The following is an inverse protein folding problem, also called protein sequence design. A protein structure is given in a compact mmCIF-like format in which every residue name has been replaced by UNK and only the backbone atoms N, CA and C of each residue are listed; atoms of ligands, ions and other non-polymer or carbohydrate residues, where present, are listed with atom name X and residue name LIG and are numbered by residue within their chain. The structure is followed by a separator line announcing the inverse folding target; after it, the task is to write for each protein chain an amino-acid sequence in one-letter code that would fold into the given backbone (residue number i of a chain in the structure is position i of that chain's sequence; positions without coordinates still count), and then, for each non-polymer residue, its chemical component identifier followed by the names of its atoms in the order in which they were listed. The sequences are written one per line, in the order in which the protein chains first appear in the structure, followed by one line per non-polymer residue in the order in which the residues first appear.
data_IF_723849143784
#
_entry.id   IF_723849143784
#
_cell.length_a   1.000
_cell.length_b   1.000
_cell.length_c   1.000
_cell.angle_alpha   90.00
_cell.angle_beta   90.00
_cell.angle_gamma   90.00
#
_symmetry.space_group_name_H-M   'P 1'
#
loop_
_entity.id
_entity.type
_entity.pdbx_description
1 polymer ?
#
# COMPACT_ATOMS: atom_id res chain seq x y z
N UNK A 1 -54.42 -0.81 64.76
CA UNK A 1 -54.53 -2.02 63.63
C UNK A 1 -53.88 -1.59 62.23
N UNK A 2 -53.11 -1.10 61.97
CA UNK A 2 -51.78 -1.77 61.15
C UNK A 2 -51.91 -3.22 60.89
N UNK A 3 -51.48 -2.57 59.26
CA UNK A 3 -50.96 -4.08 58.48
C UNK A 3 -51.15 -3.50 57.11
N UNK A 4 -50.38 -2.63 56.60
CA UNK A 4 -50.02 -1.91 55.11
C UNK A 4 -49.48 -3.16 54.16
N UNK A 5 -49.89 -3.66 53.72
CA UNK A 5 -49.60 -5.27 52.61
C UNK A 5 -48.58 -4.76 51.64
N UNK A 6 -47.51 -5.11 51.89
CA UNK A 6 -46.13 -4.96 51.62
C UNK A 6 -46.38 -6.03 50.32
N UNK A 7 -46.38 -5.59 48.58
CA UNK A 7 -46.08 -6.37 47.37
C UNK A 7 -46.55 -5.22 45.98
N UNK A 8 -45.89 -4.14 45.95
CA UNK A 8 -45.58 -3.57 44.05
C UNK A 8 -44.94 -3.37 44.04
N UNK A 9 -44.02 -4.68 43.31
CA UNK A 9 -43.63 -4.94 42.35
C UNK A 9 -42.78 -3.52 41.74
N UNK A 10 -41.59 -3.47 41.62
CA UNK A 10 -40.55 -1.98 40.84
C UNK A 10 -40.44 -2.89 38.90
N UNK A 11 -41.42 -2.28 38.78
CA UNK A 11 -41.63 -2.60 36.94
C UNK A 11 -40.31 -1.44 36.22
N UNK A 12 -39.02 -1.93 36.55
CA UNK A 12 -38.05 -1.22 35.89
C UNK A 12 -37.95 -1.16 34.55
N UNK A 13 -38.07 0.08 34.27
CA UNK A 13 -38.28 0.40 32.15
C UNK A 13 -36.76 0.64 32.02
N UNK A 14 -36.65 0.21 30.85
CA UNK A 14 -35.59 0.40 30.33
C UNK A 14 -34.94 1.68 29.69
N UNK A 15 -33.78 2.44 30.03
CA UNK A 15 -33.26 3.42 29.41
C UNK A 15 -32.68 3.50 28.47
N UNK A 16 -34.03 3.31 27.48
CA UNK A 16 -33.64 3.52 25.60
C UNK A 16 -34.82 4.95 25.20
N UNK A 17 -34.95 5.67 26.06
CA UNK A 17 -35.56 7.16 26.09
C UNK A 17 -35.23 8.35 26.05
N UNK A 18 -33.75 8.65 26.47
CA UNK A 18 -33.14 9.67 25.89
C UNK A 18 -32.68 10.11 24.35
N UNK A 19 -33.08 11.35 24.15
CA UNK A 19 -32.66 11.69 23.37
C UNK A 19 -30.99 11.51 23.10
N UNK A 20 -30.61 11.26 22.24
CA UNK A 20 -29.24 11.39 22.00
C UNK A 20 -29.09 12.49 21.16
N UNK A 21 -28.01 13.59 22.24
CA UNK A 21 -27.52 14.41 21.53
C UNK A 21 -27.33 14.28 20.05
N UNK A 22 -27.96 15.20 19.30
CA UNK A 22 -27.32 15.59 17.57
C UNK A 22 -25.77 15.47 17.49
N UNK A 23 -25.49 14.52 16.49
CA UNK A 23 -24.04 14.58 16.20
C UNK A 23 -23.64 16.30 15.62
N UNK A 24 -22.29 16.80 16.35
CA UNK A 24 -21.81 17.97 16.09
C UNK A 24 -21.42 17.72 14.65
N UNK A 25 -21.83 18.40 13.81
CA UNK A 25 -21.57 18.60 12.10
C UNK A 25 -19.93 19.37 12.49
N UNK A 26 -18.83 18.41 12.91
CA UNK A 26 -17.98 19.08 12.56
C UNK A 26 -17.48 19.05 10.64
N UNK A 27 -17.53 20.35 10.62
CA UNK A 27 -17.27 20.96 9.17
C UNK A 27 -15.83 20.07 8.85
N UNK A 28 -15.81 19.30 7.52
CA UNK A 28 -14.66 18.76 7.00
C UNK A 28 -13.98 20.82 6.34
N UNK A 29 -13.26 21.34 7.54
CA UNK A 29 -12.22 21.98 6.81
C UNK A 29 -11.86 21.19 6.06
N UNK A 30 -11.87 22.01 4.62
CA UNK A 30 -11.07 21.71 3.76
C UNK A 30 -9.22 22.28 3.98
N UNK A 31 -9.22 21.16 4.63
CA UNK A 31 -7.29 20.71 4.97
C UNK A 31 -7.17 20.48 3.62
N UNK A 32 -6.84 21.54 2.57
CA UNK A 32 -5.51 21.35 2.25
C UNK A 32 -4.27 20.36 3.54
N UNK A 33 -4.31 19.66 2.84
CA UNK A 33 -3.06 18.39 3.65
C UNK A 33 -2.05 18.91 2.54
N UNK A 34 -1.65 20.21 2.31
CA UNK A 34 -0.03 20.12 2.03
C UNK A 34 0.72 19.56 3.17
N UNK A 35 0.71 18.58 2.44
CA UNK A 35 2.08 17.47 3.38
C UNK A 35 3.27 18.02 3.45
N UNK A 36 3.32 19.21 3.87
CA UNK A 36 4.27 19.87 4.26
C UNK A 36 4.88 18.98 5.60
N UNK A 37 5.09 17.98 5.51
CA UNK A 37 6.55 17.48 6.21
C UNK A 37 7.53 17.33 6.31
N UNK A 38 8.50 18.50 6.67
CA UNK A 38 9.64 18.93 6.27
C UNK A 38 10.33 17.35 6.68
N UNK A 39 10.21 16.14 5.71
CA UNK A 39 10.87 15.64 5.58
C UNK A 39 12.22 15.81 4.84
N UNK A 40 13.49 16.38 5.61
CA UNK A 40 14.30 17.09 4.55
C UNK A 40 14.65 15.86 3.60
N UNK A 41 14.89 16.20 2.57
CA UNK A 41 14.97 15.03 1.49
C UNK A 41 16.79 14.35 2.08
N UNK A 42 16.92 13.72 2.58
CA UNK A 42 18.61 13.50 2.53
C UNK A 42 19.23 13.26 1.43
N UNK A 43 20.37 14.15 1.23
CA UNK A 43 20.92 13.93 -0.20
C UNK A 43 21.63 12.61 -0.57
N UNK A 44 21.91 11.95 0.29
CA UNK A 44 23.00 10.50 0.78
C UNK A 44 22.10 9.12 -0.65
N UNK A 45 20.52 10.23 -0.81
CA UNK A 45 19.54 8.72 -1.52
C UNK A 45 19.03 9.64 -2.74
N UNK A 46 19.27 10.44 -3.14
CA UNK A 46 19.04 10.80 -4.10
C UNK A 46 19.52 10.45 -5.53
N UNK A 47 20.81 9.70 -5.73
CA UNK A 47 21.19 9.06 -6.63
C UNK A 47 20.17 7.66 -6.47
N UNK A 48 20.54 6.76 -5.72
CA UNK A 48 19.86 5.65 -5.53
C UNK A 48 18.15 6.04 -5.59
N UNK A 49 17.47 6.90 -5.09
CA UNK A 49 16.49 7.24 -5.79
C UNK A 49 15.77 7.54 -7.56
N UNK A 50 16.72 8.12 -7.96
CA UNK A 50 16.80 8.16 -9.22
C UNK A 50 17.08 7.25 -10.01
N UNK A 51 17.86 6.26 -9.42
CA UNK A 51 18.09 5.28 -10.26
C UNK A 51 16.96 3.85 -9.94
N UNK A 52 16.73 3.62 -8.81
CA UNK A 52 15.35 2.69 -8.46
C UNK A 52 14.30 3.05 -9.23
N UNK A 53 13.74 4.33 -9.58
CA UNK A 53 12.71 4.89 -10.53
C UNK A 53 12.67 5.02 -11.61
N UNK A 54 14.25 5.09 -12.34
CA UNK A 54 14.31 4.51 -13.63
C UNK A 54 14.16 2.51 -14.24
N UNK A 55 14.58 2.27 -13.07
CA UNK A 55 14.18 0.25 -13.48
C UNK A 55 12.45 0.15 -13.19
N UNK A 56 11.57 0.62 -13.24
CA UNK A 56 10.53 0.38 -12.86
C UNK A 56 10.07 0.43 -14.35
N UNK A 57 9.28 -0.86 -14.86
CA UNK A 57 9.21 -1.20 -16.14
C UNK A 57 8.11 -0.19 -16.20
N UNK A 58 8.11 0.59 -17.44
CA UNK A 58 7.44 2.30 -18.24
C UNK A 58 6.10 1.08 -18.97
N UNK A 59 5.88 0.20 -18.69
CA UNK A 59 4.38 -0.74 -19.38
C UNK A 59 3.72 -0.95 -18.10
N UNK A 60 4.26 -0.51 -16.42
CA UNK A 60 3.63 -1.05 -15.17
C UNK A 60 2.69 0.17 -14.85
N UNK A 61 2.87 1.60 -15.58
CA UNK A 61 1.59 2.41 -15.12
C UNK A 61 2.03 3.31 -16.06
N UNK A 62 1.03 4.34 -15.91
CA UNK A 62 1.31 5.56 -16.77
C UNK A 62 1.44 6.23 -15.72
N UNK A 63 1.02 6.44 -14.61
CA UNK A 63 1.76 7.37 -13.70
C UNK A 63 3.29 7.54 -13.82
N UNK A 64 3.92 8.68 -13.89
CA UNK A 64 5.24 8.64 -13.18
C UNK A 64 5.42 8.66 -11.75
N UNK A 65 6.17 7.85 -11.97
CA UNK A 65 7.08 7.65 -10.47
C UNK A 65 7.78 8.91 -9.99
N UNK A 66 8.01 9.25 -8.89
CA UNK A 66 8.33 10.44 -8.29
C UNK A 66 9.64 10.30 -7.13
N UNK A 67 10.72 10.73 -8.17
CA UNK A 67 11.88 10.25 -7.37
C UNK A 67 12.07 11.42 -6.22
N UNK A 68 11.63 12.44 -5.80
CA UNK A 68 11.57 12.92 -4.18
C UNK A 68 10.74 12.29 -3.74
N UNK A 69 9.40 11.27 -3.49
CA UNK A 69 8.85 10.22 -2.96
C UNK A 69 10.24 9.26 -2.48
N UNK A 70 10.24 8.48 -3.71
CA UNK A 70 11.27 7.19 -3.27
C UNK A 70 12.56 7.48 -2.60
N UNK A 71 13.00 9.10 -2.52
CA UNK A 71 14.12 9.53 -1.65
C UNK A 71 14.03 9.83 -0.18
N UNK A 72 12.24 10.03 -0.03
CA UNK A 72 11.74 10.61 1.32
C UNK A 72 11.83 8.82 1.58
N UNK A 73 11.15 8.02 0.71
CA UNK A 73 11.09 6.42 1.40
C UNK A 73 12.29 5.96 1.77
N UNK A 74 13.52 5.86 1.06
CA UNK A 74 14.49 5.22 1.28
C UNK A 74 15.12 6.20 2.25
N UNK A 75 14.70 7.72 2.74
CA UNK A 75 15.35 8.07 4.17
C UNK A 75 14.53 7.64 5.38
N UNK A 76 13.40 7.40 4.91
CA UNK A 76 12.34 6.76 6.36
C UNK A 76 13.06 5.10 6.51
N UNK A 77 13.25 4.36 5.81
CA UNK A 77 13.48 3.02 5.68
C UNK A 77 14.59 2.83 6.14
N UNK A 78 15.88 3.79 5.86
CA UNK A 78 17.23 4.02 6.81
C UNK A 78 18.13 3.09 6.77
N UNK A 79 18.36 2.12 5.38
CA UNK A 79 18.56 1.07 4.42
C UNK A 79 20.21 1.13 4.26
N UNK A 80 20.82 0.03 4.91
CA UNK A 80 22.55 0.18 4.30
C UNK A 80 22.25 0.01 2.43
N UNK A 81 23.87 0.83 1.84
CA UNK A 81 23.66 0.75 0.43
C UNK A 81 24.33 -0.62 0.07
N UNK A 82 23.96 -1.64 0.54
CA UNK A 82 24.67 -2.83 -0.19
C UNK A 82 22.96 -3.81 0.01
N UNK A 83 21.76 -3.20 0.90
CA UNK A 83 20.78 -3.47 0.76
C UNK A 83 19.48 -2.63 -0.02
N UNK A 84 20.50 -1.79 -0.68
CA UNK A 84 19.73 -1.00 -1.81
C UNK A 84 20.01 -1.57 -3.19
N UNK A 85 20.90 -1.49 -3.14
CA UNK A 85 22.03 -2.68 -4.60
C UNK A 85 21.17 -3.96 -4.47
N UNK A 86 21.37 -4.30 -3.35
CA UNK A 86 20.62 -5.86 -3.82
C UNK A 86 18.81 -5.29 -4.17
N UNK A 87 17.70 -4.46 -3.87
CA UNK A 87 16.79 -4.28 -4.37
C UNK A 87 16.61 -3.31 -5.43
N UNK A 88 18.29 -3.15 -5.87
CA UNK A 88 18.40 -2.44 -7.50
C UNK A 88 18.67 -3.94 -8.30
N UNK A 89 19.58 -4.68 -7.96
CA UNK A 89 19.79 -6.35 -8.85
C UNK A 89 18.55 -6.93 -8.85
N UNK A 90 17.56 -7.08 -7.91
CA UNK A 90 16.09 -7.33 -7.78
C UNK A 90 15.31 -6.73 -9.03
N UNK A 91 15.06 -5.56 -8.78
CA UNK A 91 14.33 -4.58 -10.00
C UNK A 91 15.00 -5.27 -11.72
N UNK A 92 16.35 -4.91 -11.66
CA UNK A 92 17.02 -5.21 -12.85
C UNK A 92 16.55 -6.59 -13.60
N UNK A 93 16.96 -7.77 -12.57
CA UNK A 93 16.69 -8.81 -12.79
C UNK A 93 14.97 -9.15 -13.15
N UNK A 94 13.81 -8.33 -13.45
CA UNK A 94 12.65 -8.56 -13.04
C UNK A 94 12.29 -8.80 -15.28
N UNK A 95 11.91 -10.20 -15.12
CA UNK A 95 11.11 -10.17 -16.50
C UNK A 95 10.36 -9.27 -17.28
N UNK A 96 10.38 -9.64 -18.57
CA UNK A 96 9.37 -8.86 -19.82
C UNK A 96 8.11 -9.14 -19.68
N UNK A 97 7.25 -10.16 -18.77
CA UNK A 97 6.40 -10.56 -18.49
C UNK A 97 5.13 -9.63 -16.96
N UNK A 98 6.77 -9.38 -16.43
CA UNK A 98 6.26 -8.58 -14.82
C UNK A 98 4.76 -7.67 -14.71
N UNK A 99 5.71 -7.15 -15.59
CA UNK A 99 4.58 -5.72 -15.83
C UNK A 99 3.24 -5.74 -16.21
N UNK A 100 2.90 -7.09 -16.99
CA UNK A 100 1.97 -7.34 -17.10
C UNK A 100 1.10 -8.45 -16.15
N UNK A 101 1.43 -9.46 -15.56
CA UNK A 101 0.64 -10.28 -14.45
C UNK A 101 1.09 -9.02 -13.15
N UNK A 102 2.03 -8.48 -12.96
CA UNK A 102 1.53 -7.28 -12.06
C UNK A 102 0.12 -6.24 -12.46
N UNK A 103 -0.11 -6.05 -13.51
CA UNK A 103 -1.53 -4.96 -13.72
C UNK A 103 -2.71 -5.72 -13.76
N UNK A 104 -2.21 -7.41 -13.59
CA UNK A 104 -3.72 -8.54 -14.21
C UNK A 104 -3.90 -8.90 -12.56
N UNK A 105 -3.02 -8.84 -11.24
CA UNK A 105 -3.19 -9.18 -10.11
C UNK A 105 -3.30 -8.58 -9.29
N UNK A 106 -2.62 -7.23 -9.21
CA UNK A 106 -2.25 -6.26 -8.01
C UNK A 106 -4.16 -5.88 -8.01
N UNK A 107 -4.43 -5.90 -6.99
CA UNK A 107 -5.67 -5.05 -6.42
C UNK A 107 -5.33 -3.12 -6.59
N UNK A 108 -6.92 -2.97 -7.56
CA UNK A 108 -7.02 -1.01 -7.12
C UNK A 108 -7.60 -0.69 -6.17
N UNK A 109 -7.75 -1.52 -4.79
CA UNK A 109 -8.23 -0.58 -3.63
C UNK A 109 -8.29 0.02 -3.29
N UNK A 110 -7.99 1.54 -2.81
CA UNK A 110 -8.20 2.79 -2.20
C UNK A 110 -7.96 2.33 -0.56
N UNK A 111 -7.10 2.62 -0.18
CA UNK A 111 -7.55 2.17 1.48
C UNK A 111 -8.11 3.71 2.38
N UNK A 112 -9.16 4.05 2.05
CA UNK A 112 -10.03 5.62 2.36
C UNK A 112 -11.23 4.76 3.08
N UNK A 113 -10.93 3.90 3.93
CA UNK A 113 -12.43 3.91 4.79
C UNK A 113 -11.79 3.07 6.42
N UNK A 114 -11.95 3.25 7.27
CA UNK A 114 -11.30 3.01 8.46
C UNK A 114 -12.77 1.88 9.21
N UNK A 115 -13.83 2.26 8.46
CA UNK A 115 -15.09 1.05 9.46
C UNK A 115 -15.10 -0.71 8.81
N UNK A 116 -14.27 -0.48 7.94
CA UNK A 116 -14.03 -2.19 7.66
C UNK A 116 -13.23 -3.36 8.31
N UNK A 117 -13.47 -3.20 9.85
CA UNK A 117 -13.35 -3.77 10.88
C UNK A 117 -14.50 -4.82 10.54
N UNK A 118 -15.46 -5.52 10.46
CA UNK A 118 -16.46 -6.19 10.25
C UNK A 118 -16.99 -6.22 8.83
N UNK A 119 -16.33 -7.20 8.00
CA UNK A 119 -17.28 -7.98 6.40
C UNK A 119 -16.07 -9.11 6.82
N UNK A 120 -16.00 -10.06 7.48
CA UNK A 120 -16.21 -11.12 7.60
C UNK A 120 -17.25 -12.01 7.62
N UNK A 121 -18.62 -11.56 6.47
CA UNK A 121 -19.69 -12.54 6.56
C UNK A 121 -20.67 -11.90 5.21
N UNK A 122 -21.09 -13.43 4.90
CA UNK A 122 -22.65 -13.20 3.74
C UNK A 122 -22.21 -12.72 2.60
N UNK A 123 -21.52 -13.09 1.64
CA UNK A 123 -22.90 -13.30 0.34
C UNK A 123 -24.08 -13.54 0.68
N UNK A 124 -25.15 -13.01 -0.30
CA UNK A 124 -26.21 -13.58 -1.19
C UNK A 124 -26.46 -13.40 -2.24
N UNK A 125 -26.70 -14.56 -2.41
CA UNK A 125 -27.23 -14.59 -4.11
C UNK A 125 -28.72 -14.09 -4.14
N UNK A 126 -29.26 -13.33 -4.77
CA UNK A 126 -30.71 -12.62 -4.53
C UNK A 126 -30.76 -12.69 -6.61
N UNK A 127 -32.13 -13.91 -6.65
CA UNK A 127 -32.61 -14.10 -7.94
C UNK A 127 -33.35 -12.70 -8.53
N UNK A 128 -33.27 -12.45 -9.53
CA UNK A 128 -33.76 -11.65 -11.08
C UNK A 128 -35.48 -11.20 -10.74
N UNK A 129 -35.51 -9.61 -10.93
CA UNK A 129 -36.38 -9.01 -11.72
C UNK A 129 -35.64 -8.51 -12.19
N UNK A 130 -36.91 -8.15 -13.43
CA UNK A 130 -36.35 -7.21 -14.96
C UNK A 130 -36.72 -6.11 -14.95
N UNK A 131 -35.05 -5.23 -15.19
CA UNK A 131 -35.42 -3.83 -15.65
C UNK A 131 -34.11 -3.86 -16.83
N UNK A 132 -34.86 -3.14 -17.80
CA UNK A 132 -34.58 -2.89 -19.39
C UNK A 132 -33.29 -2.88 -19.17
N UNK A 133 -32.51 -3.12 -20.45
CA UNK A 133 -31.21 -2.85 -20.75
C UNK A 133 -30.88 -1.63 -20.73
N UNK A 134 -29.98 -0.78 -20.27
CA UNK A 134 -29.65 0.28 -19.87
C UNK A 134 -28.57 -0.32 -21.38
N UNK A 135 -28.44 1.16 -22.00
CA UNK A 135 -27.42 1.49 -22.90
C UNK A 135 -25.85 1.52 -22.33
N UNK A 136 -24.54 0.59 -23.20
CA UNK A 136 -23.86 0.94 -22.99
C UNK A 136 -22.83 2.82 -23.64
N UNK A 137 -23.01 3.06 -22.68
CA UNK A 137 -22.72 4.79 -22.80
C UNK A 137 -22.00 5.17 -21.40
N UNK A 138 -22.02 4.72 -20.28
CA UNK A 138 -21.56 4.60 -19.18
C UNK A 138 -21.37 3.73 -18.29
N UNK A 139 -20.47 2.57 -18.57
CA UNK A 139 -19.74 2.16 -17.74
C UNK A 139 -19.00 2.92 -16.91
N UNK A 140 -18.72 2.70 -15.96
CA UNK A 140 -18.26 3.60 -14.44
C UNK A 140 -16.64 3.23 -15.22
N UNK A 141 -15.63 4.32 -15.50
CA UNK A 141 -14.48 4.23 -16.00
C UNK A 141 -13.82 3.04 -15.24
N UNK A 142 -13.43 2.35 -16.20
CA UNK A 142 -12.77 1.17 -15.41
C UNK A 142 -11.61 1.22 -15.22
N UNK A 143 -11.41 1.65 -13.72
CA UNK A 143 -9.85 2.31 -13.56
C UNK A 143 -9.22 1.22 -13.92
N UNK A 144 -8.46 1.40 -14.93
CA UNK A 144 -7.35 0.36 -15.08
C UNK A 144 -6.12 0.49 -14.02
N UNK A 145 -5.43 -0.56 -13.94
CA UNK A 145 -4.25 -0.51 -12.88
C UNK A 145 -3.37 0.19 -13.57
N UNK A 146 -3.15 0.62 -15.03
CA UNK A 146 -2.06 1.59 -15.33
C UNK A 146 -2.21 2.99 -14.71
N UNK A 147 -3.40 3.18 -14.32
CA UNK A 147 -3.64 4.70 -13.59
C UNK A 147 -4.24 4.56 -12.04
N UNK A 148 -4.23 3.33 -11.61
CA UNK A 148 -5.01 3.44 -10.34
C UNK A 148 -3.84 3.24 -9.31
N UNK A 149 -3.02 2.74 -9.66
CA UNK A 149 -1.89 2.66 -8.45
C UNK A 149 -0.68 3.06 -9.02
N UNK A 150 -0.05 3.57 -7.70
CA UNK A 150 1.35 3.96 -7.97
C UNK A 150 2.30 3.18 -7.95
N UNK A 151 3.18 3.59 -9.14
CA UNK A 151 4.32 2.32 -9.20
C UNK A 151 5.16 2.49 -8.38
N UNK A 152 5.69 3.19 -7.32
CA UNK A 152 6.97 3.17 -6.28
C UNK A 152 6.64 1.65 -5.50
N UNK A 153 5.57 1.40 -5.35
CA UNK A 153 5.10 0.07 -4.75
C UNK A 153 6.02 -0.80 -5.06
N UNK A 154 6.39 -0.68 -6.35
CA UNK A 154 7.32 -2.55 -6.53
C UNK A 154 8.97 -2.05 -6.72
N UNK A 155 8.89 -0.81 -5.85
CA UNK A 155 10.29 -0.38 -5.99
C UNK A 155 10.36 -0.63 -3.75
N UNK A 156 9.14 0.19 -3.32
CA UNK A 156 8.77 -0.43 -1.97
C UNK A 156 9.10 -2.23 -2.05
N UNK A 157 8.26 -2.89 -2.30
CA UNK A 157 8.47 -4.47 -2.85
C UNK A 157 10.04 -4.79 -2.58
N UNK A 158 10.67 -4.79 -3.44
CA UNK A 158 12.01 -5.18 -3.67
C UNK A 158 12.39 -4.32 -2.43
N UNK A 159 12.87 -3.59 -1.67
CA UNK A 159 13.18 -3.29 -1.16
C UNK A 159 12.98 -3.86 0.66
N UNK A 160 11.34 -4.18 0.51
CA UNK A 160 10.98 -5.03 1.49
C UNK A 160 11.45 -6.46 1.65
N UNK A 161 11.64 -7.01 0.03
CA UNK A 161 12.22 -8.23 -0.04
C UNK A 161 13.74 -8.67 0.27
N UNK A 162 14.26 -7.31 -0.35
CA UNK A 162 16.12 -7.56 0.37
C UNK A 162 16.16 -7.20 1.99
N UNK A 163 15.71 -6.32 2.40
CA UNK A 163 15.55 -6.19 3.85
C UNK A 163 14.89 -7.67 4.65
N UNK A 164 13.67 -8.33 4.14
CA UNK A 164 13.30 -10.02 4.90
C UNK A 164 14.61 -10.74 4.46
N UNK A 165 15.43 -10.44 3.53
CA UNK A 165 16.46 -11.52 2.63
C UNK A 165 17.65 -11.69 3.67
N UNK A 166 17.87 -10.00 4.03
CA UNK A 166 19.16 -10.09 4.45
C UNK A 166 18.77 -9.68 6.50
N UNK A 167 17.64 -9.58 7.04
CA UNK A 167 17.58 -9.29 7.90
C UNK A 167 17.16 -10.63 8.70
N UNK A 168 17.39 -10.67 9.81
CA UNK A 168 16.87 -12.03 10.80
C UNK A 168 14.96 -11.42 11.34
N UNK A 169 15.25 -10.61 12.09
CA UNK A 169 13.68 -10.18 12.49
C UNK A 169 12.79 -9.67 11.10
N UNK A 170 12.18 -10.45 10.61
CA UNK A 170 11.12 -9.86 9.29
C UNK A 170 10.17 -9.10 10.40
N UNK A 171 9.46 -8.10 10.06
CA UNK A 171 8.71 -7.33 10.37
C UNK A 171 7.22 -7.61 9.05
N UNK A 172 5.95 -7.53 10.26
CA UNK A 172 5.17 -7.30 9.30
C UNK A 172 4.67 -6.71 8.20
N UNK A 173 4.15 -6.92 7.14
CA UNK A 173 3.45 -6.16 5.40
C UNK A 173 3.43 -4.82 6.41
N UNK A 174 2.44 -4.59 7.30
CA UNK A 174 1.82 -3.52 8.35
C UNK A 174 2.75 -2.82 8.06
N UNK A 175 4.18 -3.10 8.60
CA UNK A 175 4.57 -1.87 9.42
C UNK A 175 5.70 -1.11 8.07
N UNK A 176 6.02 -2.10 7.26
CA UNK A 176 6.47 -1.61 6.15
C UNK A 176 6.05 -0.36 5.08
N UNK A 177 4.70 -1.12 5.07
CA UNK A 177 3.51 0.18 4.49
C UNK A 177 3.25 1.33 5.13
N UNK A 178 3.62 1.20 6.16
CA UNK A 178 3.04 2.90 7.21
C UNK A 178 4.82 3.07 7.33
N UNK A 179 5.43 3.12 7.66
CA UNK A 179 6.77 3.15 8.26
C UNK A 179 7.45 3.52 6.60
N UNK A 180 7.58 3.16 5.60
CA UNK A 180 8.15 3.52 4.47
C UNK A 180 7.51 3.94 3.69
N UNK A 181 6.11 3.29 2.99
CA UNK A 181 5.54 3.56 2.25
C UNK A 181 4.37 4.73 2.90
N UNK A 182 3.89 5.16 3.97
CA UNK A 182 3.28 6.17 4.65
C UNK A 182 1.77 6.07 4.07
N UNK A 183 1.49 4.76 4.53
CA UNK A 183 0.31 4.17 4.18
C UNK A 183 -0.29 3.91 3.09
N UNK A 184 0.45 4.61 1.66
CA UNK A 184 -0.12 5.45 0.49
C UNK A 184 -0.97 3.73 -0.40
N UNK A 185 -0.08 2.25 0.52
CA UNK A 185 -0.95 1.59 -0.13
C UNK A 185 -1.65 0.28 0.26
N UNK A 186 -2.17 -0.60 0.03
CA UNK A 186 -2.46 -1.86 0.95
C UNK A 186 -2.30 -2.27 1.29
N UNK A 187 -2.26 -3.46 1.98
CA UNK A 187 -1.37 -5.35 2.79
C UNK A 187 -1.66 -5.66 1.27
N UNK A 188 -2.35 -6.05 0.78
CA UNK A 188 -3.20 -6.68 -0.49
C UNK A 188 -2.07 -6.08 -1.52
N UNK A 189 -2.05 -5.38 -1.72
CA UNK A 189 -1.31 -4.45 -2.59
C UNK A 189 0.31 -4.76 -2.78
N UNK A 190 0.68 -4.14 -1.77
CA UNK A 190 2.03 -4.30 -1.42
C UNK A 190 2.50 -6.13 -1.24
N UNK A 191 1.51 -7.12 -0.52
CA UNK A 191 1.89 -8.61 -0.91
C UNK A 191 1.87 -9.33 -1.99
N UNK A 192 0.83 -8.79 -2.92
CA UNK A 192 0.63 -9.14 -4.29
C UNK A 192 1.57 -8.79 -5.25
N UNK A 193 2.96 -7.46 -4.90
CA UNK A 193 3.59 -6.98 -5.56
C UNK A 193 4.94 -7.33 -5.29
N UNK A 194 5.01 -7.78 -3.81
CA UNK A 194 6.03 -9.13 -3.54
C UNK A 194 6.10 -10.16 -4.02
N UNK A 195 5.17 -10.91 -4.09
CA UNK A 195 4.67 -12.46 -5.33
C UNK A 195 4.88 -12.45 -5.94
N UNK A 196 4.96 -11.22 -7.11
CA UNK A 196 4.66 -11.08 -8.43
C UNK A 196 6.35 -10.86 -8.77
N UNK A 197 7.20 -10.09 -7.83
CA UNK A 197 8.45 -9.83 -8.08
C UNK A 197 9.40 -11.51 -7.60
N UNK A 198 9.03 -12.08 -6.90
CA UNK A 198 9.63 -13.15 -6.49
C UNK A 198 9.14 -14.35 -7.26
N UNK A 199 7.86 -14.59 -8.02
CA UNK A 199 7.13 -15.01 -9.16
C UNK A 199 8.66 -14.50 -10.32
N UNK A 200 8.48 -13.38 -10.78
CA UNK A 200 9.70 -13.21 -11.64
C UNK A 200 11.05 -13.44 -11.94
N UNK A 201 11.35 -13.89 -10.53
CA UNK A 201 12.66 -14.63 -10.02
C UNK A 201 12.85 -15.62 -9.83
N UNK A 202 11.89 -16.60 -10.08
CA UNK A 202 11.79 -17.85 -9.93
C UNK A 202 12.23 -18.51 -8.55
N UNK A 203 12.11 -17.26 -7.85
CA UNK A 203 12.15 -17.63 -6.26
C UNK A 203 13.97 -17.04 -5.45
N UNK A 204 14.58 -17.22 -7.17
CA UNK A 204 16.15 -17.29 -6.49
C UNK A 204 16.81 -15.58 -6.58
N UNK A 205 16.84 -15.30 -5.33
CA UNK A 205 17.52 -14.07 -4.71
C UNK A 205 19.06 -14.64 -4.51
N UNK A 206 19.92 -15.38 -3.98
CA UNK A 206 20.83 -15.75 -3.71
C UNK A 206 21.86 -14.94 -4.30
N UNK A 207 21.45 -15.80 -5.83
CA UNK A 207 22.40 -15.15 -6.97
C UNK A 207 22.68 -13.72 -7.14
N UNK A 208 21.94 -12.81 -6.82
CA UNK A 208 21.91 -11.22 -6.73
C UNK A 208 22.72 -10.77 -5.68
N UNK A 209 22.67 -11.63 -5.03
CA UNK A 209 23.67 -11.20 -3.78
C UNK A 209 25.27 -11.29 -3.97
N UNK A 210 25.47 -11.48 -4.85
CA UNK A 210 27.37 -11.68 -5.49
C UNK A 210 27.62 -10.01 -5.30
N UNK A 211 28.63 -10.27 -4.67
CA UNK A 211 29.48 -8.97 -4.08
C UNK A 211 29.59 -8.04 -5.80
N UNK A 212 29.87 -8.90 -6.80
CA UNK A 212 30.01 -8.10 -8.11
C UNK A 212 29.35 -7.59 -8.29
N UNK A 213 27.82 -8.26 -8.10
CA UNK A 213 26.51 -7.44 -8.78
C UNK A 213 26.69 -6.27 -7.94
N UNK A 214 26.68 -6.68 -6.34
CA UNK A 214 25.83 -5.45 -5.59
C UNK A 214 27.34 -4.24 -5.72
N UNK A 215 28.53 -4.65 -5.75
CA UNK A 215 29.50 -3.72 -6.34
C UNK A 215 29.24 -2.49 -7.29
N UNK A 216 28.61 -3.04 -8.50
CA UNK A 216 28.34 -2.43 -9.99
C UNK A 216 27.07 -1.82 -9.69
N UNK A 217 25.99 -2.62 -8.91
CA UNK A 217 25.02 -1.57 -9.02
C UNK A 217 24.89 -0.35 -7.86
N UNK A 218 26.00 -0.35 -6.83
CA UNK A 218 26.27 0.80 -5.87
C UNK A 218 26.43 1.98 -6.73
N UNK A 219 27.80 1.36 -7.96
CA UNK A 219 28.50 2.61 -8.89
C UNK A 219 27.05 3.22 -9.26
N UNK A 220 26.08 2.59 -10.24
CA UNK A 220 25.43 2.78 -11.11
C UNK A 220 24.24 3.80 -10.40
N UNK A 221 23.96 3.86 -9.02
CA UNK A 221 23.26 4.25 -7.99
C UNK A 221 23.97 5.52 -7.37
N UNK A 222 25.24 5.29 -7.61
CA UNK A 222 26.39 6.86 -7.52
C UNK A 222 25.69 7.57 -8.82
N UNK A 223 26.49 6.96 -10.03
CA UNK A 223 26.27 8.08 -11.10
C UNK A 223 24.89 8.62 -11.62
N UNK A 224 23.71 8.16 -11.15
CA UNK A 224 22.58 8.31 -11.43
C UNK A 224 22.52 10.06 -10.55
N UNK A 225 23.58 10.18 -9.29
CA UNK A 225 22.90 11.39 -9.12
C UNK A 225 23.77 12.88 -9.56
N UNK A 226 24.78 12.32 -10.63
CA UNK A 226 25.36 13.41 -11.36
C UNK A 226 25.01 14.03 -12.86
#
# INVERSE_FOLDING_TARGET
DDDSDYERTFTYRPLSRLPTPPPTLSKPSSVDQSLEDDDTLNPRYRGPAIHLVNLIPASASLASASVSFVQAMLSRADLSMEMLALAVCILDSLDTKFARTWRLSCPLSCPLHPDDVDSAAASPSIIKRHSLPSTPRDAPRRQLHIDSVRPEIIILAALVIAAKFTQDPQQPPQFYRLAWGRGLWSNDQLNVTERCIMESLDYRILPLCDDDCLTDAMVDMQLAAE
#
